data_IF_727495941223
#
_entry.id   IF_727495941223
#
_cell.length_a   1.000
_cell.length_b   1.000
_cell.length_c   1.000
_cell.angle_alpha   90.00
_cell.angle_beta   90.00
_cell.angle_gamma   90.00
#
_symmetry.space_group_name_H-M   'P 1'
#
loop_
_entity.id
_entity.type
_entity.pdbx_description
1 polymer ?
#
# COMPACT_ATOMS: atom_id res chain seq x y z
N UNK A 1 16.52 -41.12 28.90
CA UNK A 1 15.40 -40.52 27.89
C UNK A 1 15.40 -39.27 27.77
N UNK A 2 15.54 -38.86 27.17
CA UNK A 2 15.50 -37.31 26.73
C UNK A 2 14.39 -36.87 26.16
N UNK A 3 13.21 -36.50 26.71
CA UNK A 3 11.97 -36.06 26.54
C UNK A 3 12.06 -34.79 24.77
N UNK A 4 11.83 -35.19 23.67
CA UNK A 4 12.05 -33.95 22.79
C UNK A 4 10.98 -32.98 23.16
N UNK A 5 11.62 -31.93 23.95
CA UNK A 5 10.76 -30.81 24.45
C UNK A 5 10.04 -30.28 23.00
N UNK A 6 9.02 -30.74 23.09
CA UNK A 6 7.88 -29.91 22.02
C UNK A 6 8.09 -28.46 21.61
N UNK A 7 8.98 -27.68 20.91
CA UNK A 7 9.50 -26.44 20.32
C UNK A 7 8.02 -26.12 18.96
N UNK A 8 7.26 -26.92 19.65
CA UNK A 8 6.22 -26.37 18.33
C UNK A 8 5.35 -24.92 19.02
N UNK A 9 5.87 -24.09 20.15
CA UNK A 9 5.30 -23.05 20.10
C UNK A 9 5.81 -21.91 19.37
N UNK A 10 5.88 -21.69 18.31
CA UNK A 10 6.28 -20.99 17.26
C UNK A 10 6.76 -19.54 18.05
N UNK A 11 7.85 -19.26 17.41
CA UNK A 11 8.87 -17.96 18.36
C UNK A 11 8.00 -16.70 18.08
N UNK A 12 7.39 -16.37 19.38
CA UNK A 12 5.96 -15.53 19.92
C UNK A 12 6.59 -14.05 19.09
N UNK A 13 7.92 -13.79 18.62
CA UNK A 13 8.89 -12.21 18.20
C UNK A 13 8.39 -12.48 16.32
N UNK A 14 8.31 -13.50 15.60
CA UNK A 14 7.82 -13.81 14.50
C UNK A 14 6.65 -14.25 14.68
N UNK A 15 5.65 -14.04 15.10
CA UNK A 15 4.07 -14.64 15.13
C UNK A 15 3.68 -12.57 15.32
N UNK A 16 4.32 -11.86 15.92
CA UNK A 16 4.48 -10.56 16.60
C UNK A 16 4.51 -9.91 14.83
N UNK A 17 6.31 -9.98 14.24
CA UNK A 17 5.91 -9.41 13.39
C UNK A 17 5.05 -9.55 11.99
N UNK A 18 4.52 -10.82 11.87
CA UNK A 18 3.71 -10.63 10.82
C UNK A 18 2.35 -10.36 11.23
N UNK A 19 2.32 -9.85 12.43
CA UNK A 19 0.77 -9.21 12.74
C UNK A 19 1.39 -7.95 12.55
N UNK A 20 2.25 -7.08 12.50
CA UNK A 20 2.52 -5.62 12.55
C UNK A 20 2.76 -5.75 10.90
N UNK A 21 3.49 -6.74 9.78
CA UNK A 21 3.39 -6.68 8.84
C UNK A 21 1.52 -6.53 8.05
N UNK A 22 0.90 -7.34 8.31
CA UNK A 22 -0.40 -7.06 8.17
C UNK A 22 -0.93 -5.80 8.51
N UNK A 23 -0.85 -5.36 9.55
CA UNK A 23 -1.12 -4.02 10.28
C UNK A 23 -1.14 -2.66 8.97
N UNK A 24 -0.03 -2.86 8.65
CA UNK A 24 0.93 -2.10 8.02
C UNK A 24 0.25 -1.89 6.21
N UNK A 25 0.29 -3.79 6.01
CA UNK A 25 -0.70 -3.78 4.68
C UNK A 25 -2.04 -3.27 4.43
N UNK A 26 -3.01 -3.59 5.79
CA UNK A 26 -4.33 -3.34 5.53
C UNK A 26 -4.35 -2.25 5.62
N UNK A 27 -3.14 -0.78 6.63
CA UNK A 27 -3.36 0.58 6.21
C UNK A 27 -3.19 1.17 4.68
N UNK A 28 -1.92 0.27 4.28
CA UNK A 28 -1.79 1.18 3.21
C UNK A 28 -2.99 0.42 1.91
N UNK A 29 -3.67 -0.34 2.20
CA UNK A 29 -4.74 -0.81 1.27
C UNK A 29 -6.25 0.53 1.69
N UNK A 30 -6.25 0.53 3.19
CA UNK A 30 -7.23 1.82 3.37
C UNK A 30 -7.13 3.23 2.41
N UNK A 31 -5.85 3.30 2.67
CA UNK A 31 -5.32 4.48 2.07
C UNK A 31 -5.47 4.73 0.29
N UNK A 32 -4.90 3.33 -0.21
CA UNK A 32 -5.40 3.28 -1.85
C UNK A 32 -7.08 3.02 -1.82
N UNK A 33 -7.76 2.25 -0.92
CA UNK A 33 -9.53 2.73 -1.60
C UNK A 33 -10.41 3.72 -1.07
N UNK A 34 -9.66 4.75 -0.03
CA UNK A 34 -9.65 5.93 -0.18
C UNK A 34 -9.45 6.89 -1.16
N UNK A 35 -8.31 6.72 -2.04
CA UNK A 35 -8.04 7.17 -3.03
C UNK A 35 -9.05 7.14 -4.56
N UNK A 36 -9.14 5.55 -4.55
CA UNK A 36 -10.09 5.24 -5.63
C UNK A 36 -11.51 5.56 -5.41
N UNK A 37 -11.95 5.70 -3.94
CA UNK A 37 -13.60 6.63 -3.81
C UNK A 37 -13.35 7.93 -4.18
N UNK A 38 -12.64 8.66 -3.98
CA UNK A 38 -12.06 10.01 -3.83
C UNK A 38 -12.41 10.21 -5.73
N UNK A 39 -11.25 8.95 -6.36
CA UNK A 39 -11.46 9.54 -7.82
C UNK A 39 -12.89 9.34 -8.34
N UNK A 40 -13.60 7.98 -7.70
CA UNK A 40 -15.36 7.90 -8.40
C UNK A 40 -15.78 9.45 -7.55
N UNK A 41 -15.84 9.67 -7.16
CA UNK A 41 -16.60 10.86 -5.90
C UNK A 41 -16.22 12.04 -7.17
N UNK A 42 -15.29 12.38 -7.71
CA UNK A 42 -14.19 13.43 -8.76
C UNK A 42 -15.05 13.06 -10.06
N UNK A 43 -15.04 12.14 -9.98
CA UNK A 43 -15.95 11.53 -11.46
C UNK A 43 -17.16 11.71 -11.86
N UNK A 44 -18.14 11.86 -10.73
CA UNK A 44 -19.15 11.62 -10.31
C UNK A 44 -20.16 12.65 -10.16
N UNK A 45 -19.62 13.40 -9.40
CA UNK A 45 -20.03 14.61 -8.34
C UNK A 45 -19.84 16.06 -9.29
N UNK A 46 -19.03 16.28 -10.20
CA UNK A 46 -18.86 17.21 -10.66
C UNK A 46 -19.56 17.13 -12.03
N UNK A 47 -20.54 17.55 -12.01
CA UNK A 47 -21.30 17.72 -13.55
C UNK A 47 -21.09 18.32 -14.51
N UNK A 48 -20.63 19.44 -14.28
CA UNK A 48 -20.18 20.25 -15.45
C UNK A 48 -18.46 20.27 -15.70
N UNK A 49 -17.87 19.25 -15.22
CA UNK A 49 -16.38 19.13 -15.56
C UNK A 49 -15.97 18.75 -17.02
N UNK A 50 -16.75 17.99 -17.55
CA UNK A 50 -17.06 17.29 -19.22
C UNK A 50 -15.30 16.05 -18.48
N UNK A 51 -15.22 16.22 -19.73
CA UNK A 51 -13.82 14.84 -20.29
C UNK A 51 -12.96 15.44 -19.19
N UNK A 52 -12.48 16.44 -18.78
CA UNK A 52 -11.79 16.35 -17.59
C UNK A 52 -11.62 15.98 -16.40
N UNK A 53 -12.52 15.95 -15.78
CA UNK A 53 -13.01 15.14 -13.94
C UNK A 53 -13.05 14.34 -14.41
N UNK A 54 -13.53 13.37 -15.58
CA UNK A 54 -13.55 12.20 -15.60
C UNK A 54 -12.04 11.67 -15.82
N UNK A 55 -11.36 12.23 -16.80
CA UNK A 55 -9.84 11.89 -16.76
C UNK A 55 -9.56 11.94 -15.11
N UNK A 56 -9.41 12.97 -14.43
CA UNK A 56 -8.61 13.39 -13.04
C UNK A 56 -9.10 12.13 -12.30
N UNK A 57 -10.58 11.38 -11.82
CA UNK A 57 -11.24 10.71 -11.63
C UNK A 57 -10.44 8.97 -11.83
N UNK A 58 -10.15 9.07 -13.02
CA UNK A 58 -9.34 7.80 -13.35
C UNK A 58 -8.26 7.69 -13.10
N UNK A 59 -7.53 8.86 -13.33
CA UNK A 59 -6.29 9.23 -12.28
C UNK A 59 -6.05 8.77 -11.26
N UNK A 60 -6.59 9.10 -10.38
CA UNK A 60 -6.66 9.02 -8.94
C UNK A 60 -7.25 7.34 -8.66
N UNK A 61 -8.35 6.70 -9.33
CA UNK A 61 -9.11 5.52 -9.99
C UNK A 61 -7.32 4.41 -9.59
N UNK A 62 -7.06 4.87 -10.69
CA UNK A 62 -5.21 4.01 -11.37
C UNK A 62 -4.13 4.10 -10.47
N UNK A 63 -4.38 5.16 -9.83
CA UNK A 63 -3.13 5.52 -8.25
C UNK A 63 -3.50 4.77 -7.28
N UNK A 64 -4.93 4.71 -6.69
CA UNK A 64 -5.20 3.71 -5.87
C UNK A 64 -5.33 2.47 -6.40
N UNK A 65 -5.25 1.78 -7.33
CA UNK A 65 -4.64 0.32 -8.17
C UNK A 65 -3.81 0.10 -7.97
N UNK A 66 -2.79 1.00 -8.06
CA UNK A 66 -1.24 0.79 -8.33
C UNK A 66 -0.77 1.04 -6.91
N UNK A 67 -1.58 1.82 -5.75
CA UNK A 67 -1.05 1.71 -4.66
C UNK A 67 -0.99 0.64 -3.81
N UNK A 68 -2.56 -0.41 -4.41
CA UNK A 68 -2.49 -1.73 -3.58
C UNK A 68 -2.13 -2.43 -4.33
N UNK A 69 -1.45 -2.51 -5.73
CA UNK A 69 -0.37 -3.42 -5.73
C UNK A 69 0.93 -3.09 -5.37
N UNK A 70 1.58 -2.21 -4.84
CA UNK A 70 2.45 -1.36 -4.32
C UNK A 70 2.61 -2.39 -2.78
N UNK A 71 1.36 -2.10 -2.00
CA UNK A 71 1.20 -2.73 -0.99
C UNK A 71 1.29 -4.24 -0.85
N UNK A 72 0.58 -4.51 -1.55
CA UNK A 72 0.90 -6.18 -1.70
C UNK A 72 2.16 -6.89 -2.11
N UNK A 73 2.96 -6.22 -2.98
CA UNK A 73 4.21 -6.18 -3.19
C UNK A 73 5.31 -6.28 -2.08
N UNK A 74 5.22 -4.99 -1.44
CA UNK A 74 5.48 -5.06 0.15
C UNK A 74 5.41 -5.69 1.00
N UNK A 75 4.14 -6.34 0.88
CA UNK A 75 3.78 -7.38 2.15
C UNK A 75 4.53 -8.44 1.92
N UNK A 76 4.68 -9.24 0.35
CA UNK A 76 5.67 -10.04 0.41
C UNK A 76 6.99 -10.33 0.24
N UNK A 77 7.31 -9.09 0.39
CA UNK A 77 8.52 -9.14 0.34
C UNK A 77 9.29 -8.99 1.70
N UNK A 78 8.58 -8.49 2.83
CA UNK A 78 8.67 -8.34 4.29
C UNK A 78 8.40 -9.64 5.15
N UNK A 79 7.47 -10.40 4.45
CA UNK A 79 7.51 -11.73 4.49
C UNK A 79 7.65 -12.94 4.41
N UNK A 80 8.68 -12.54 3.18
CA UNK A 80 9.65 -13.00 3.19
C UNK A 80 11.05 -12.74 3.60
N UNK A 81 11.49 -12.05 3.95
CA UNK A 81 12.59 -11.38 5.15
C UNK A 81 12.34 -11.98 6.82
N UNK A 82 10.74 -11.87 7.15
CA UNK A 82 10.40 -12.81 8.54
C UNK A 82 10.93 -13.97 8.56
N UNK A 83 10.35 -14.99 7.29
CA UNK A 83 10.53 -16.29 7.69
C UNK A 83 11.82 -17.07 7.10
N UNK A 84 12.93 -15.73 6.31
CA UNK A 84 14.33 -16.50 5.69
C UNK A 84 14.80 -15.81 6.89
N UNK A 85 14.61 -15.68 8.21
CA UNK A 85 15.67 -15.10 9.46
C UNK A 85 16.75 -14.28 8.89
N UNK A 86 16.72 -13.39 7.66
CA UNK A 86 18.01 -12.62 6.95
C UNK A 86 17.54 -11.45 7.42
N UNK A 87 18.85 -11.18 8.01
CA UNK A 87 19.02 -9.68 8.53
C UNK A 87 19.02 -9.09 6.91
N UNK A 88 18.15 -8.27 6.14
CA UNK A 88 18.06 -7.90 4.85
C UNK A 88 18.37 -6.75 5.24
N UNK A 89 19.73 -5.67 5.32
CA UNK A 89 19.93 -4.40 4.95
C UNK A 89 19.13 -3.38 4.07
N UNK A 90 18.11 -4.22 2.99
CA UNK A 90 17.27 -3.76 2.41
C UNK A 90 15.88 -3.18 2.67
N UNK A 91 15.42 -3.38 3.51
CA UNK A 91 14.23 -2.75 4.34
C UNK A 91 14.38 -1.96 4.70
N UNK A 92 15.19 -1.09 4.52
CA UNK A 92 16.08 0.25 4.84
C UNK A 92 15.66 1.10 4.50
N UNK A 93 14.43 2.28 4.50
CA UNK A 93 14.22 3.38 4.13
C UNK A 93 13.90 3.77 2.65
N UNK A 94 13.64 2.52 1.68
CA UNK A 94 13.60 3.00 0.52
C UNK A 94 11.56 2.68 0.03
N UNK A 95 11.52 2.15 0.64
CA UNK A 95 9.99 1.71 0.17
C UNK A 95 8.48 2.55 0.23
N UNK A 96 8.54 3.19 1.21
CA UNK A 96 7.40 3.69 1.94
C UNK A 96 7.48 5.02 1.18
N UNK A 97 8.93 5.70 1.16
CA UNK A 97 9.05 6.78 0.19
C UNK A 97 8.36 7.14 -0.78
N UNK A 98 9.10 6.16 -1.75
CA UNK A 98 8.88 6.18 -2.72
C UNK A 98 7.38 6.26 -3.34
N UNK A 99 6.60 5.42 -2.66
CA UNK A 99 5.29 5.03 -2.42
C UNK A 99 4.49 6.07 -1.92
N UNK A 100 5.00 7.07 -0.93
CA UNK A 100 4.76 8.26 -0.66
C UNK A 100 4.80 9.82 -2.14
N UNK A 101 5.59 9.23 -2.31
CA UNK A 101 5.89 10.26 -3.87
C UNK A 101 5.31 9.83 -4.98
N UNK A 102 5.36 8.76 -5.43
CA UNK A 102 4.22 8.36 -6.28
C UNK A 102 2.60 8.91 -5.68
N UNK A 103 2.02 8.53 -4.77
CA UNK A 103 0.95 9.10 -4.53
C UNK A 103 0.47 10.61 -4.53
N UNK A 104 1.76 11.55 -3.75
CA UNK A 104 1.76 13.11 -4.04
C UNK A 104 1.49 13.34 -5.44
N UNK A 105 2.41 12.51 -6.42
CA UNK A 105 2.68 13.19 -8.11
C UNK A 105 1.48 12.74 -8.93
N UNK A 106 0.33 11.45 -8.44
CA UNK A 106 -0.60 11.25 -8.95
C UNK A 106 -1.66 12.46 -8.25
N UNK A 107 -1.42 12.61 -7.20
CA UNK A 107 -2.43 13.92 -6.94
C UNK A 107 -2.33 14.97 -7.34
N UNK A 108 -0.89 15.60 -7.34
CA UNK A 108 -0.62 16.57 -8.08
C UNK A 108 -1.04 16.66 -9.80
N UNK A 109 -1.02 15.63 -10.59
CA UNK A 109 -1.52 15.41 -11.59
C UNK A 109 -3.00 15.41 -11.56
N UNK A 110 -3.93 15.09 -10.76
CA UNK A 110 -5.02 15.10 -10.72
C UNK A 110 -5.97 16.74 -10.98
N UNK A 111 -4.89 16.90 -9.42
CA UNK A 111 -5.44 18.93 -9.36
C UNK A 111 -4.73 19.64 -10.73
N UNK A 112 -3.73 19.43 -11.47
CA UNK A 112 -3.49 20.57 -12.31
C UNK A 112 -4.57 20.38 -13.55
N UNK A 113 -4.61 18.78 -13.74
CA UNK A 113 -6.26 18.62 -14.56
C UNK A 113 -7.48 19.00 -14.40
N UNK A 114 -7.43 19.33 -13.06
CA UNK A 114 -8.72 20.14 -12.73
C UNK A 114 -8.83 21.41 -12.70
N UNK A 115 -7.49 22.21 -12.44
CA UNK A 115 -7.20 23.39 -12.54
C UNK A 115 -6.96 24.41 -13.61
N UNK A 116 -6.58 23.66 -14.40
CA UNK A 116 -6.49 24.30 -16.01
C UNK A 116 -7.62 23.65 -16.98
#
# INVERSE_FOLDING_TARGET
>A
MQEPAAQDGGDPDLARDHLANERTFLAWMRTAAGVMVLGLAVAKVIEDGGARTVAAGIVLIATGVAGMGYAAVRYRAAAAAIDGRRPSPAARTSGPLAAGGVLIVAIAAALVLLLW
#
